data_IF_391328946281
#
_entry.id   IF_391328946281
#
_cell.length_a   1.000
_cell.length_b   1.000
_cell.length_c   1.000
_cell.angle_alpha   90.00
_cell.angle_beta   90.00
_cell.angle_gamma   90.00
#
_symmetry.space_group_name_H-M   'P 1'
#
loop_
_entity.id
_entity.type
_entity.pdbx_description
1 polymer ?
#
# COMPACT_ATOMS: atom_id res chain seq x y z
N UNK A 1 19.99 -0.34 17.86
CA UNK A 1 18.98 -1.59 17.61
C UNK A 1 19.85 -2.45 16.47
N UNK A 2 19.87 -3.54 15.75
CA UNK A 2 19.86 -3.31 14.48
C UNK A 2 18.71 -4.85 13.78
N UNK A 3 18.68 -4.70 12.99
CA UNK A 3 17.45 -5.54 12.30
C UNK A 3 17.57 -5.90 10.69
N UNK A 4 16.79 -6.65 10.30
CA UNK A 4 16.74 -7.49 9.09
C UNK A 4 15.57 -7.54 7.94
N UNK A 5 14.90 -7.35 7.26
CA UNK A 5 14.15 -7.95 6.65
C UNK A 5 13.11 -7.00 5.45
N UNK A 6 12.14 -8.21 4.38
CA UNK A 6 11.54 -7.31 4.05
C UNK A 6 10.81 -6.08 4.37
N UNK A 7 11.13 -4.73 3.89
CA UNK A 7 10.33 -3.57 4.37
C UNK A 7 8.99 -4.42 3.32
N UNK A 8 7.81 -3.55 4.04
CA UNK A 8 6.55 -3.40 4.00
C UNK A 8 5.61 -2.12 4.04
N UNK A 9 4.84 -1.62 3.35
CA UNK A 9 4.47 -0.40 3.50
C UNK A 9 4.12 0.14 5.06
N UNK A 10 4.41 1.15 5.57
CA UNK A 10 4.26 1.49 7.52
C UNK A 10 2.98 1.61 7.45
N UNK A 11 2.51 1.24 8.46
CA UNK A 11 0.97 0.89 9.33
C UNK A 11 0.51 2.32 9.73
N UNK A 12 -0.06 3.11 10.22
CA UNK A 12 -0.53 4.54 10.56
C UNK A 12 -1.56 3.93 11.34
N UNK A 13 -1.75 3.97 12.28
CA UNK A 13 -2.87 4.17 13.57
C UNK A 13 -2.94 4.99 14.33
N UNK A 14 -4.50 5.50 14.51
CA UNK A 14 -5.21 6.37 14.92
C UNK A 14 -5.36 6.26 16.05
N UNK A 15 -4.91 7.27 16.79
CA UNK A 15 -4.99 6.93 18.49
C UNK A 15 -4.95 8.72 19.15
N UNK A 16 -4.81 8.75 20.23
CA UNK A 16 -4.69 10.61 21.00
C UNK A 16 -3.50 10.92 20.21
N UNK A 17 -2.32 10.10 20.16
CA UNK A 17 -1.19 9.99 19.09
C UNK A 17 -0.94 9.03 17.97
N UNK A 18 -1.09 9.49 17.03
CA UNK A 18 -0.27 8.62 15.68
C UNK A 18 0.58 7.64 15.89
N UNK A 19 0.32 6.70 15.75
CA UNK A 19 0.82 5.40 15.80
C UNK A 19 1.96 5.04 14.88
N UNK A 20 2.94 5.12 14.26
CA UNK A 20 3.33 4.30 13.28
C UNK A 20 4.30 3.03 13.35
N UNK A 21 4.22 2.34 12.68
CA UNK A 21 4.61 0.92 12.38
C UNK A 21 5.43 0.60 11.30
N UNK A 22 6.86 0.12 11.19
CA UNK A 22 7.06 -0.16 10.35
C UNK A 22 7.70 -1.60 9.93
N UNK A 23 6.60 -2.61 9.46
CA UNK A 23 6.80 -4.01 9.65
C UNK A 23 7.84 -4.50 8.97
N UNK A 24 8.76 -5.98 9.34
CA UNK A 24 9.46 -6.23 8.39
C UNK A 24 9.41 -7.52 8.37
N UNK A 25 9.27 -8.20 7.05
CA UNK A 25 8.98 -9.31 6.39
C UNK A 25 9.71 -10.82 6.60
N UNK A 26 10.19 -11.53 6.62
CA UNK A 26 10.90 -12.96 6.07
C UNK A 26 10.48 -13.60 4.73
N UNK A 27 10.58 -12.74 3.49
CA UNK A 27 9.81 -12.61 2.67
C UNK A 27 8.50 -12.27 2.04
N UNK A 28 7.52 -13.34 2.58
CA UNK A 28 6.57 -13.37 2.58
C UNK A 28 5.62 -13.23 3.73
N UNK A 29 6.60 -13.83 5.14
CA UNK A 29 5.89 -13.84 6.01
C UNK A 29 5.76 -12.99 7.15
N UNK A 30 5.10 -12.41 7.93
CA UNK A 30 5.55 -11.26 9.52
C UNK A 30 6.67 -11.88 10.08
N UNK A 31 7.65 -10.81 10.47
CA UNK A 31 8.82 -11.52 10.99
C UNK A 31 8.81 -10.75 12.15
N UNK A 32 9.10 -9.03 12.05
CA UNK A 32 9.02 -8.12 13.41
C UNK A 32 8.61 -7.04 12.68
N UNK A 33 8.27 -5.75 13.73
CA UNK A 33 7.65 -4.73 13.80
C UNK A 33 8.25 -3.87 14.86
N UNK A 34 8.56 -2.79 13.85
CA UNK A 34 9.51 -1.45 14.20
C UNK A 34 8.22 -0.07 15.02
N UNK A 35 8.07 0.12 16.10
CA UNK A 35 7.43 1.08 16.96
C UNK A 35 8.60 2.51 16.42
N UNK A 36 7.88 2.89 15.31
CA UNK A 36 8.61 3.98 14.63
C UNK A 36 9.00 5.55 15.14
N UNK A 37 7.65 5.32 16.44
CA UNK A 37 7.14 6.71 17.45
C UNK A 37 8.70 7.02 18.20
N UNK A 38 8.86 5.65 18.56
CA UNK A 38 10.29 5.33 19.40
C UNK A 38 11.54 6.04 19.15
N UNK A 39 11.88 6.08 17.71
CA UNK A 39 12.67 6.28 17.21
C UNK A 39 12.74 7.71 17.05
N UNK A 40 11.71 8.67 16.82
CA UNK A 40 11.98 10.10 16.79
C UNK A 40 13.07 10.94 17.38
N UNK A 41 13.79 11.28 17.01
CA UNK A 41 15.62 12.26 17.32
C UNK A 41 16.10 11.23 17.60
N UNK A 42 16.05 9.71 16.92
CA UNK A 42 17.05 8.89 16.79
C UNK A 42 18.30 8.93 15.62
N UNK A 43 19.20 8.60 14.86
CA UNK A 43 19.80 8.71 14.26
C UNK A 43 19.67 7.21 13.67
N UNK A 44 19.26 7.39 12.55
CA UNK A 44 18.77 6.07 11.64
C UNK A 44 19.68 5.65 10.37
N UNK A 45 19.65 4.50 10.30
CA UNK A 45 20.68 3.76 8.95
C UNK A 45 20.36 2.82 8.84
N UNK A 46 19.69 3.09 7.28
CA UNK A 46 18.99 2.01 6.34
C UNK A 46 19.73 1.29 5.42
N UNK A 47 19.97 0.13 4.90
CA UNK A 47 21.55 -0.31 4.22
C UNK A 47 20.12 -1.81 3.28
N UNK A 48 20.64 -1.61 1.98
CA UNK A 48 19.90 -1.94 1.10
C UNK A 48 20.60 -3.52 0.81
N UNK A 49 20.42 -4.69 1.47
CA UNK A 49 20.76 -6.16 2.01
C UNK A 49 20.97 -6.70 0.27
N UNK A 50 20.83 -5.85 -0.73
CA UNK A 50 21.01 -6.45 -2.47
C UNK A 50 20.25 -7.75 -2.61
N UNK A 51 18.86 -7.94 -1.75
CA UNK A 51 17.94 -9.01 -2.13
C UNK A 51 16.46 -8.25 -2.17
N UNK A 52 15.90 -8.48 -3.41
CA UNK A 52 14.55 -8.56 -3.53
C UNK A 52 14.04 -8.98 -3.41
N UNK A 53 12.79 -9.44 -2.85
CA UNK A 53 11.35 -10.72 -3.03
C UNK A 53 10.34 -10.46 -3.49
N UNK A 54 9.43 -11.17 -4.13
CA UNK A 54 8.48 -10.55 -5.33
C UNK A 54 7.30 -10.71 -3.77
N UNK A 55 6.88 -9.08 -3.76
CA UNK A 55 5.89 -9.57 -2.96
C UNK A 55 4.24 -10.10 -2.30
N UNK A 56 4.42 -11.11 -4.01
CA UNK A 56 3.40 -11.51 -4.25
C UNK A 56 3.65 -13.47 -4.50
N UNK A 57 4.98 -13.82 -4.67
CA UNK A 57 5.80 -15.25 -4.69
C UNK A 57 6.29 -15.30 -4.25
N UNK A 58 7.09 -14.22 -3.46
CA UNK A 58 7.96 -14.51 -2.63
C UNK A 58 9.74 -15.02 -3.31
N UNK A 59 9.17 -15.28 -4.32
CA UNK A 59 10.78 -15.23 -5.54
C UNK A 59 11.55 -14.59 -5.55
N UNK A 60 12.74 -14.61 -5.09
CA UNK A 60 14.01 -13.63 -5.22
C UNK A 60 14.12 -12.99 -6.47
N UNK A 61 13.79 -11.52 -7.09
CA UNK A 61 14.71 -10.90 -8.15
C UNK A 61 15.53 -10.25 -8.42
N UNK A 62 15.96 -9.94 -9.63
CA UNK A 62 17.40 -8.87 -9.58
C UNK A 62 16.58 -7.18 -9.90
N UNK A 63 15.35 -7.42 -10.06
CA UNK A 63 14.32 -6.82 -10.17
C UNK A 63 13.17 -6.08 -10.02
N UNK A 64 12.46 -5.45 -9.89
CA UNK A 64 10.88 -5.01 -9.38
C UNK A 64 10.18 -4.53 -10.47
N UNK A 65 9.00 -5.46 -10.38
CA UNK A 65 7.94 -4.88 -11.70
C UNK A 65 6.49 -4.01 -10.55
N UNK A 66 5.86 -2.99 -10.90
CA UNK A 66 4.83 -2.36 -10.22
C UNK A 66 5.77 -2.37 -8.52
N UNK A 67 4.28 -2.70 -7.71
CA UNK A 67 4.95 -2.51 -6.07
C UNK A 67 6.05 -3.70 -5.61
N UNK A 68 6.99 -3.87 -6.34
CA UNK A 68 7.95 -4.62 -5.74
C UNK A 68 7.63 -6.12 -6.36
N UNK A 69 6.95 -6.32 -7.29
CA UNK A 69 6.62 -7.89 -8.00
C UNK A 69 7.44 -8.39 -9.42
N UNK A 70 7.43 -9.82 -8.79
CA UNK A 70 8.08 -10.49 -10.53
C UNK A 70 7.74 -10.22 -11.66
N UNK A 71 8.21 -10.50 -12.76
CA UNK A 71 7.04 -10.44 -13.90
C UNK A 71 6.00 -10.74 -14.53
N UNK A 72 6.14 -12.03 -13.56
CA UNK A 72 5.07 -13.16 -13.65
C UNK A 72 3.74 -12.27 -12.98
N UNK A 73 4.28 -12.33 -11.79
CA UNK A 73 3.17 -11.94 -10.64
C UNK A 73 2.44 -10.70 -11.55
N UNK A 74 3.51 -9.30 -11.66
CA UNK A 74 3.08 -8.22 -12.70
C UNK A 74 1.62 -8.31 -13.64
N UNK A 75 2.01 -9.63 -14.45
CA UNK A 75 1.22 -9.60 -15.35
C UNK A 75 -0.21 -10.13 -15.03
N UNK A 76 -0.45 -11.04 -13.92
CA UNK A 76 -1.14 -11.70 -13.63
C UNK A 76 -2.07 -11.17 -12.04
N UNK A 77 -1.39 -10.84 -11.54
CA UNK A 77 -1.49 -10.50 -10.21
C UNK A 77 -3.18 -9.10 -10.22
N UNK A 78 -4.21 -9.59 -9.55
CA UNK A 78 -4.96 -8.67 -10.05
C UNK A 78 -4.17 -7.37 -8.90
N UNK A 79 -3.57 -7.65 -7.88
CA UNK A 79 -3.27 -6.44 -7.29
C UNK A 79 -2.28 -5.75 -8.47
N UNK A 80 -1.75 -6.07 -9.55
CA UNK A 80 -1.11 -5.14 -11.00
C UNK A 80 -2.11 -4.90 -11.83
N UNK A 81 -3.30 -5.14 -11.69
CA UNK A 81 -4.17 -4.73 -12.28
C UNK A 81 -4.27 -3.44 -13.29
N UNK A 82 -4.40 -2.94 -14.46
CA UNK A 82 -4.45 -2.07 -15.65
C UNK A 82 -5.27 -1.09 -14.60
N UNK A 83 -6.09 -1.08 -14.43
CA UNK A 83 -6.90 -0.17 -13.88
C UNK A 83 -6.58 0.26 -12.34
N UNK A 84 -5.31 -0.04 -12.06
CA UNK A 84 -5.13 0.49 -10.54
C UNK A 84 -4.34 1.58 -11.23
N UNK A 85 -3.64 1.84 -12.06
CA UNK A 85 -3.28 2.95 -12.50
C UNK A 85 -4.14 3.93 -13.47
N UNK A 86 -4.95 3.15 -14.10
CA UNK A 86 -5.89 3.60 -14.96
C UNK A 86 -7.38 3.79 -14.36
N UNK A 87 -7.97 4.02 -13.70
CA UNK A 87 -9.19 3.53 -13.19
C UNK A 87 -10.34 3.91 -14.39
N UNK A 88 -9.94 4.36 -14.97
CA UNK A 88 -11.22 4.17 -16.15
C UNK A 88 -11.26 3.37 -17.12
N UNK A 89 -10.52 2.06 -16.92
CA UNK A 89 -10.38 0.84 -17.18
C UNK A 89 -10.89 0.27 -16.87
N UNK A 90 -11.78 0.39 -15.89
CA UNK A 90 -11.99 -0.74 -14.58
C UNK A 90 -13.79 -0.73 -15.25
N UNK A 91 -13.98 -1.90 -15.47
CA UNK A 91 -15.40 -2.56 -15.96
C UNK A 91 -16.33 -3.01 -15.02
N UNK A 92 -15.69 -3.40 -13.74
CA UNK A 92 -16.34 -4.47 -12.91
C UNK A 92 -17.97 -3.95 -12.48
N UNK A 93 -18.30 -2.58 -12.33
CA UNK A 93 -19.43 -2.09 -12.08
C UNK A 93 -20.43 -2.68 -13.15
N UNK A 94 -19.84 -3.27 -13.95
CA UNK A 94 -21.04 -3.90 -15.12
C UNK A 94 -20.77 -5.36 -14.70
N UNK A 95 -20.05 -6.14 -13.96
CA UNK A 95 -19.66 -7.17 -13.73
C UNK A 95 -18.54 -7.61 -14.50
N UNK A 96 -17.80 -7.04 -15.40
CA UNK A 96 -16.65 -7.37 -16.37
C UNK A 96 -15.32 -7.51 -15.59
N UNK A 97 -14.33 -7.94 -15.28
CA UNK A 97 -13.81 -8.41 -14.79
C UNK A 97 -12.43 -8.53 -15.25
N UNK A 98 -11.09 -7.83 -14.89
CA UNK A 98 -10.13 -8.15 -16.02
C UNK A 98 -8.97 -8.95 -15.15
N UNK A 99 -9.21 -9.42 -14.23
CA UNK A 99 -7.66 -10.40 -13.69
C UNK A 99 -8.62 -10.70 -12.80
N UNK A 100 -9.43 -10.45 -11.55
CA UNK A 100 -9.74 -10.96 -10.38
C UNK A 100 -11.40 -10.67 -10.03
N UNK A 101 -12.80 -11.54 -10.20
CA UNK A 101 -13.89 -10.45 -9.97
C UNK A 101 -13.93 -10.37 -8.62
N UNK A 102 -13.89 -11.24 -7.69
CA UNK A 102 -13.64 -10.40 -6.05
C UNK A 102 -12.89 -10.05 -5.72
N UNK A 103 -11.94 -9.95 -6.22
CA UNK A 103 -10.54 -8.78 -5.30
C UNK A 103 -11.26 -7.42 -6.04
N UNK A 104 -11.60 -7.36 -7.22
CA UNK A 104 -11.68 -5.89 -8.02
C UNK A 104 -13.25 -5.57 -7.86
N UNK A 105 -14.23 -6.17 -7.23
CA UNK A 105 -15.27 -6.10 -7.21
C UNK A 105 -15.23 -5.78 -5.48
N UNK A 106 -14.39 -6.13 -4.42
CA UNK A 106 -14.26 -5.40 -3.15
C UNK A 106 -12.90 -4.64 -3.19
N UNK A 107 -12.11 -4.25 -4.40
CA UNK A 107 -10.95 -3.58 -4.51
C UNK A 107 -11.14 -1.62 -5.47
N UNK A 108 -12.40 -2.33 -6.34
CA UNK A 108 -13.01 -1.23 -7.18
C UNK A 108 -14.49 -0.74 -7.31
N UNK A 109 -15.57 -1.65 -6.92
CA UNK A 109 -16.56 -1.23 -6.69
C UNK A 109 -16.81 -1.34 -5.12
N UNK A 110 -16.15 -0.51 -4.60
CA UNK A 110 -17.09 -0.11 -2.96
C UNK A 110 -17.36 1.72 -2.86
N UNK A 111 -18.11 1.77 -1.77
CA UNK A 111 -18.83 3.28 -1.51
C UNK A 111 -17.60 4.18 -1.41
N UNK A 112 -17.62 5.19 -2.11
CA UNK A 112 -16.86 6.36 -2.52
C UNK A 112 -17.73 7.78 -1.52
N UNK A 113 -17.10 8.38 -1.24
CA UNK A 113 -17.31 9.72 -0.61
C UNK A 113 -16.95 10.99 -1.54
N UNK A 114 -17.72 11.82 -1.86
CA UNK A 114 -17.18 12.91 -2.65
C UNK A 114 -16.89 14.05 -1.33
N UNK A 115 -15.95 14.93 -1.18
CA UNK A 115 -15.78 15.71 -0.09
C UNK A 115 -15.36 17.30 -0.52
N UNK A 116 -15.85 18.39 -0.02
CA UNK A 116 -14.90 19.52 -0.48
C UNK A 116 -13.86 19.69 0.95
N UNK A 117 -12.65 20.04 0.59
CA UNK A 117 -11.58 21.07 1.31
C UNK A 117 -11.25 21.94 1.47
N UNK A 118 -11.05 22.62 2.56
CA UNK A 118 -10.06 24.06 2.79
C UNK A 118 -8.92 24.45 3.06
N UNK A 119 -7.88 24.09 2.09
CA UNK A 119 -6.64 23.92 2.61
C UNK A 119 -6.38 25.39 2.15
N UNK A 120 -5.52 25.73 1.03
CA UNK A 120 -5.06 26.92 -0.01
C UNK A 120 -6.07 27.72 -0.44
N UNK A 121 -7.05 26.66 -0.96
CA UNK A 121 -8.33 26.89 -2.02
C UNK A 121 -9.32 25.84 -1.46
N UNK A 122 -10.12 26.31 -2.18
CA UNK A 122 -11.62 24.94 -1.59
C UNK A 122 -11.23 24.06 -3.12
N UNK A 123 -11.06 22.87 -2.68
CA UNK A 123 -10.82 21.54 -3.48
C UNK A 123 -12.06 20.33 -3.40
N UNK A 124 -12.51 19.70 -4.28
CA UNK A 124 -13.04 18.77 -4.36
C UNK A 124 -12.28 17.40 -4.56
N UNK A 125 -12.25 16.51 -3.26
CA UNK A 125 -11.53 15.42 -3.21
C UNK A 125 -12.53 14.08 -3.19
N UNK A 126 -12.12 12.71 -3.36
CA UNK A 126 -12.63 11.35 -3.39
C UNK A 126 -12.13 11.01 -3.07
N UNK A 127 -12.79 10.12 -2.04
CA UNK A 127 -12.04 9.30 -1.06
C UNK A 127 -12.71 7.72 -0.76
N UNK A 128 -12.37 6.88 -0.39
CA UNK A 128 -13.06 5.52 -0.23
C UNK A 128 -13.98 5.71 1.15
N UNK A 129 -15.12 5.29 1.26
CA UNK A 129 -15.55 5.14 2.71
C UNK A 129 -14.71 4.64 3.70
N UNK A 130 -14.21 3.86 3.76
CA UNK A 130 -13.39 2.98 4.99
C UNK A 130 -12.24 3.79 5.22
N UNK A 131 -11.84 4.97 4.41
CA UNK A 131 -10.54 5.98 4.13
C UNK A 131 -10.85 7.34 5.32
N UNK A 132 -11.84 7.09 5.68
CA UNK A 132 -12.40 8.64 6.49
C UNK A 132 -12.09 8.04 8.08
N UNK A 133 -11.52 8.68 8.82
CA UNK A 133 -10.58 9.92 8.42
C UNK A 133 -9.20 9.87 7.71
N UNK A 134 -8.72 8.15 7.70
CA UNK A 134 -7.10 8.13 7.70
C UNK A 134 -6.48 8.99 6.23
N UNK A 135 -7.67 9.37 5.77
CA UNK A 135 -6.86 10.11 4.21
C UNK A 135 -6.12 11.21 4.60
N UNK A 136 -6.93 12.25 5.74
CA UNK A 136 -6.38 13.22 6.31
C UNK A 136 -5.15 13.19 7.03
N UNK A 137 -5.06 12.42 7.42
CA UNK A 137 -3.49 11.83 8.07
C UNK A 137 -2.47 11.47 7.26
N UNK A 138 -2.80 10.39 6.06
CA UNK A 138 -1.68 10.45 5.33
C UNK A 138 -1.49 11.45 4.51
N UNK A 139 -2.16 12.64 4.43
CA UNK A 139 -1.73 13.55 3.27
C UNK A 139 -1.45 14.75 4.45
N UNK A 140 -1.77 15.38 4.94
CA UNK A 140 -1.45 16.36 5.87
C UNK A 140 -0.23 16.18 7.13
#
# INVERSE_FOLDING_TARGET
MKCIGNIRKMRAILDEEVQYELPLYSVLEPHETIQMNELVGEQIKIEFGHEINCVVTGKKIRKTYGDGMSYDAFMTSPLASPSIIRPELSRIHEGIALRDEKWEREHHLQPHVVYLSKTSGVKVGVTRQTQVPSRWIDQG
#
